data_IF_745116747516
#
_entry.id   IF_745116747516
#
_cell.length_a   1.000
_cell.length_b   1.000
_cell.length_c   1.000
_cell.angle_alpha   90.00
_cell.angle_beta   90.00
_cell.angle_gamma   90.00
#
_symmetry.space_group_name_H-M   'P 1'
#
loop_
_entity.id
_entity.type
_entity.pdbx_description
1 polymer ?
#
# COMPACT_ATOMS: atom_id res chain seq x y z
N UNK A 1 3.79 17.15 -11.85
CA UNK A 1 4.92 17.86 -10.82
C UNK A 1 4.95 16.61 -9.34
N UNK A 2 5.68 16.90 -8.97
CA UNK A 2 5.11 15.97 -7.24
C UNK A 2 4.49 16.83 -6.45
N UNK A 3 3.32 16.11 -5.57
CA UNK A 3 2.54 16.38 -4.55
C UNK A 3 3.59 16.41 -3.43
N UNK A 4 4.35 17.16 -3.19
CA UNK A 4 5.14 16.74 -1.55
C UNK A 4 4.43 16.69 -0.42
N UNK A 5 3.52 17.66 -0.25
CA UNK A 5 2.21 17.95 0.79
C UNK A 5 1.45 16.83 1.09
N UNK A 6 1.50 15.94 0.24
CA UNK A 6 0.54 14.25 0.37
C UNK A 6 1.65 13.70 0.66
N UNK A 7 3.22 13.91 1.15
CA UNK A 7 3.94 12.44 1.33
C UNK A 7 3.73 12.05 2.85
N UNK A 8 3.47 11.05 3.32
CA UNK A 8 3.42 10.65 4.58
C UNK A 8 4.54 9.32 4.85
N UNK A 9 5.01 8.98 5.86
CA UNK A 9 5.47 8.06 6.25
C UNK A 9 5.25 7.80 7.70
N UNK A 10 4.87 6.47 7.80
CA UNK A 10 4.55 5.37 8.80
C UNK A 10 5.54 4.83 9.40
N UNK A 11 5.97 4.80 10.75
CA UNK A 11 6.32 3.82 11.36
C UNK A 11 5.51 3.14 11.97
N UNK A 12 6.46 1.64 11.76
CA UNK A 12 5.55 0.41 12.13
C UNK A 12 6.50 -0.49 13.27
N UNK A 13 5.60 -0.43 13.92
CA UNK A 13 6.42 -1.15 15.07
C UNK A 13 6.39 -2.51 15.59
N UNK A 14 4.90 -2.81 14.98
CA UNK A 14 4.68 -4.52 15.07
C UNK A 14 4.72 -5.77 13.95
N UNK A 15 5.37 -5.60 13.38
CA UNK A 15 5.67 -6.07 12.26
C UNK A 15 7.27 -7.13 12.17
N UNK A 16 8.38 -6.67 13.01
CA UNK A 16 9.59 -7.16 13.07
C UNK A 16 10.21 -8.12 12.21
N UNK A 17 10.18 -7.54 10.83
CA UNK A 17 10.57 -7.91 9.37
C UNK A 17 9.59 -8.51 8.91
N UNK A 18 8.57 -8.29 8.90
CA UNK A 18 7.18 -8.80 8.12
C UNK A 18 7.67 -7.89 6.98
N UNK A 19 7.30 -7.76 6.30
CA UNK A 19 7.23 -7.01 4.86
C UNK A 19 5.60 -6.65 4.33
N UNK A 20 5.13 -8.37 4.77
CA UNK A 20 3.61 -8.27 4.50
C UNK A 20 2.17 -7.29 5.21
N UNK A 21 2.35 -8.00 6.50
CA UNK A 21 2.34 -7.50 7.98
C UNK A 21 2.71 -5.59 7.55
N UNK A 22 3.22 -5.26 7.32
CA UNK A 22 4.46 -4.11 6.97
C UNK A 22 3.29 -3.42 5.75
N UNK A 23 3.18 -4.11 4.99
CA UNK A 23 2.18 -3.03 3.87
C UNK A 23 0.54 -3.38 4.31
N UNK A 24 0.06 -4.28 5.09
CA UNK A 24 -1.23 -4.80 5.36
C UNK A 24 -1.08 -3.21 6.19
N UNK A 25 -0.64 -3.11 7.38
CA UNK A 25 -0.84 -1.46 8.12
C UNK A 25 -0.60 -0.52 7.57
N UNK A 26 0.01 -0.14 6.68
CA UNK A 26 0.22 1.23 6.13
C UNK A 26 -1.09 1.35 4.83
N UNK A 27 -0.83 0.29 4.41
CA UNK A 27 -2.54 0.50 3.33
C UNK A 27 -3.91 0.75 3.93
N UNK A 28 -3.88 -0.04 5.27
CA UNK A 28 -5.55 0.13 5.81
C UNK A 28 -5.00 0.88 6.87
N UNK A 29 -3.54 1.72 7.13
CA UNK A 29 -3.39 3.64 7.89
C UNK A 29 -3.93 4.46 6.84
N UNK A 30 -3.27 4.04 5.57
CA UNK A 30 -3.59 5.11 4.49
C UNK A 30 -5.26 5.39 4.47
N UNK A 31 -5.88 4.13 3.55
CA UNK A 31 -6.87 4.24 3.51
C UNK A 31 -8.28 4.00 3.95
N UNK A 32 -8.09 4.02 5.85
CA UNK A 32 -9.26 3.70 6.90
C UNK A 32 -10.40 4.90 6.29
N UNK A 33 -10.16 6.00 5.85
CA UNK A 33 -11.04 6.76 5.39
C UNK A 33 -11.43 6.76 3.85
N UNK A 34 -10.84 6.49 3.28
CA UNK A 34 -11.06 6.17 1.66
C UNK A 34 -12.64 5.66 1.63
N UNK A 35 -13.85 6.13 1.43
CA UNK A 35 -15.26 5.58 1.55
C UNK A 35 -16.22 6.47 2.02
N UNK A 36 -15.42 7.72 3.42
CA UNK A 36 -16.35 8.51 4.19
C UNK A 36 -16.07 9.53 3.02
N UNK A 37 -15.47 10.32 1.77
CA UNK A 37 -14.98 11.19 1.17
C UNK A 37 -13.86 11.87 1.53
N UNK A 38 -13.37 11.51 2.71
CA UNK A 38 -12.20 12.12 2.87
C UNK A 38 -10.58 11.45 2.24
N UNK A 39 -10.04 12.71 2.50
CA UNK A 39 -8.38 13.07 1.60
C UNK A 39 -8.16 11.75 0.10
N UNK A 40 -7.90 12.48 -0.87
CA UNK A 40 -7.43 11.94 -1.91
C UNK A 40 -7.23 10.72 -2.00
N UNK A 41 -8.54 9.75 -2.70
CA UNK A 41 -7.91 8.77 -3.15
C UNK A 41 -7.42 8.44 -4.59
N UNK A 42 -6.57 7.74 -4.85
CA UNK A 42 -5.35 7.66 -6.09
C UNK A 42 -6.06 6.79 -6.71
N UNK A 43 -5.83 7.26 -8.06
CA UNK A 43 -6.13 6.07 -9.41
C UNK A 43 -5.50 4.92 -9.40
N UNK A 44 -4.61 5.06 -9.17
CA UNK A 44 -3.46 3.82 -9.39
C UNK A 44 -2.56 4.09 -7.67
N UNK A 45 -1.94 3.35 -6.94
CA UNK A 45 -1.32 2.76 -6.32
C UNK A 45 -0.14 1.89 -6.81
N UNK A 46 1.18 2.31 -6.65
CA UNK A 46 2.28 1.84 -6.91
C UNK A 46 3.07 1.28 -5.72
N UNK A 47 3.39 -0.24 -5.60
CA UNK A 47 3.70 -1.02 -4.59
C UNK A 47 5.53 -1.34 -5.09
N UNK A 48 6.13 -0.74 -4.41
CA UNK A 48 7.62 -1.43 -4.38
C UNK A 48 7.95 -2.62 -3.92
N UNK A 49 7.97 -3.78 -4.80
CA UNK A 49 7.23 -5.03 -4.11
C UNK A 49 7.01 -6.27 -5.37
N UNK A 50 7.55 -7.30 -4.64
CA UNK A 50 6.77 -8.52 -5.18
C UNK A 50 5.42 -8.79 -5.05
N UNK A 51 5.04 -9.89 -5.66
CA UNK A 51 3.47 -10.67 -6.21
C UNK A 51 3.06 -10.86 -4.40
N UNK A 52 3.33 -11.21 -3.51
CA UNK A 52 3.51 -11.20 -1.96
C UNK A 52 3.05 -9.75 -1.24
N UNK A 53 3.95 -8.72 -1.58
CA UNK A 53 2.85 -7.20 -1.41
C UNK A 53 2.29 -6.78 -2.15
N UNK A 54 2.32 -7.25 -3.40
CA UNK A 54 1.07 -6.47 -3.86
C UNK A 54 -0.37 -7.51 -3.52
N UNK A 55 -0.48 -8.03 -3.10
CA UNK A 55 -1.26 -9.13 -2.47
C UNK A 55 -1.85 -8.80 -0.88
N UNK A 56 -0.75 -8.82 -0.28
CA UNK A 56 -0.70 -7.93 1.01
C UNK A 56 -1.37 -6.43 0.79
N UNK A 57 -1.37 -5.56 0.10
CA UNK A 57 -1.96 -4.82 -0.26
C UNK A 57 -3.49 -4.63 -0.56
N UNK A 58 -3.78 -5.70 -1.43
CA UNK A 58 -5.49 -5.80 -1.98
C UNK A 58 -5.98 -6.40 -0.63
N UNK A 59 -5.50 -7.50 0.16
CA UNK A 59 -5.90 -8.28 1.45
C UNK A 59 -6.30 -6.80 2.62
N UNK A 60 -5.67 -5.77 2.42
CA UNK A 60 -6.05 -4.39 3.54
C UNK A 60 -7.00 -3.61 3.05
N UNK A 61 -6.77 -3.43 1.92
CA UNK A 61 -8.26 -2.95 0.87
C UNK A 61 -9.76 -3.94 1.22
N UNK A 62 -9.60 -5.34 0.86
CA UNK A 62 -11.06 -6.17 1.55
C UNK A 62 -11.01 -6.08 2.87
N UNK A 63 -9.72 -6.27 3.56
CA UNK A 63 -10.41 -6.04 5.05
C UNK A 63 -10.88 -4.75 5.61
N UNK A 64 -10.86 -3.49 4.88
CA UNK A 64 -11.57 -2.65 5.16
C UNK A 64 -12.90 -2.39 4.25
N UNK A 65 -13.42 -3.37 3.52
CA UNK A 65 -14.80 -3.42 2.73
C UNK A 65 -14.20 -2.19 1.39
N UNK A 66 -13.35 -1.69 1.47
CA UNK A 66 -12.91 -0.85 0.25
C UNK A 66 -12.85 -1.15 -0.74
N UNK A 67 -13.17 -0.56 -2.31
CA UNK A 67 -12.94 -1.03 -3.60
C UNK A 67 -11.54 -0.59 -3.65
N UNK A 68 -10.39 -1.49 -4.02
CA UNK A 68 -8.74 -0.83 -4.20
C UNK A 68 -9.05 -0.09 -5.79
N UNK A 69 -8.18 1.19 -5.70
CA UNK A 69 -8.05 2.02 -7.37
C UNK A 69 -7.15 0.60 -7.53
N UNK A 70 -6.73 1.05 -9.02
CA UNK A 70 -5.58 0.08 -9.85
C UNK A 70 -4.27 0.19 -8.33
N UNK A 71 -4.23 -1.21 -8.39
CA UNK A 71 -2.87 -1.46 -7.70
C UNK A 71 -1.47 -2.03 -8.78
N UNK A 72 -0.22 -1.79 -8.38
CA UNK A 72 0.23 -2.07 -9.63
C UNK A 72 1.80 -2.59 -8.63
N UNK A 73 2.59 -3.61 -8.90
CA UNK A 73 3.57 -3.80 -8.52
C UNK A 73 4.91 -3.94 -9.33
N UNK A 74 5.91 -3.37 -8.62
CA UNK A 74 7.37 -3.36 -9.13
C UNK A 74 8.18 -4.84 -8.45
N UNK A 75 8.14 -5.60 -9.53
CA UNK A 75 8.77 -6.56 -8.46
C UNK A 75 10.22 -6.49 -9.30
N UNK A 76 11.52 -6.23 -8.47
CA UNK A 76 12.50 -6.41 -8.63
C UNK A 76 13.17 -8.02 -9.44
N UNK A 77 12.81 -7.98 -10.77
CA UNK A 77 13.69 -9.51 -11.26
C UNK A 77 15.34 -9.42 -10.90
N UNK A 78 15.58 -10.48 -10.15
CA UNK A 78 16.68 -10.26 -9.62
C UNK A 78 17.71 -10.17 -10.70
N UNK A 79 18.86 -9.18 -11.16
CA UNK A 79 20.06 -9.53 -11.86
C UNK A 79 20.44 -10.88 -11.77
N UNK A 80 19.92 -11.81 -12.49
CA UNK A 80 20.83 -13.17 -12.27
C UNK A 80 22.30 -12.94 -13.02
N UNK A 81 23.19 -12.43 -11.82
CA UNK A 81 24.69 -12.62 -12.43
C UNK A 81 24.91 -13.52 -13.20
#
# INVERSE_FOLDING_TARGET
RPFKDAYRRYRIESAQNDDYRSMREVVSRRYREAGEGAELFPDVILVDGGLGQLHAALEAFESLGVQPPMVISLAKKEELI
#
